data_IF_468787620833
#
_entry.id   IF_468787620833
#
_cell.length_a   1.000
_cell.length_b   1.000
_cell.length_c   1.000
_cell.angle_alpha   90.00
_cell.angle_beta   90.00
_cell.angle_gamma   90.00
#
_symmetry.space_group_name_H-M   'P 1'
#
loop_
_entity.id
_entity.type
_entity.pdbx_description
1 polymer ?
#
# COMPACT_ATOMS: atom_id res chain seq x y z
N UNK A 1 -28.82 28.60 -11.45
CA UNK A 1 -28.49 26.80 -12.07
C UNK A 1 -28.19 26.31 -11.39
N UNK A 2 -28.52 25.20 -10.47
CA UNK A 2 -28.08 24.35 -9.30
C UNK A 2 -27.14 23.23 -10.28
N UNK A 3 -25.90 23.27 -9.66
CA UNK A 3 -24.82 22.35 -10.46
C UNK A 3 -24.92 21.22 -9.68
N UNK A 4 -25.91 19.81 -10.35
CA UNK A 4 -26.57 18.35 -9.86
C UNK A 4 -24.34 18.10 -9.77
N UNK A 5 -24.24 17.99 -7.98
CA UNK A 5 -23.26 17.17 -7.88
C UNK A 5 -23.53 15.74 -8.36
N UNK A 6 -22.63 15.50 -9.95
CA UNK A 6 -22.68 14.07 -10.30
C UNK A 6 -22.45 13.23 -8.88
N UNK A 7 -23.29 12.41 -8.57
CA UNK A 7 -22.56 11.37 -7.66
C UNK A 7 -21.83 10.43 -8.75
N UNK A 8 -20.03 10.84 -8.40
CA UNK A 8 -19.27 10.03 -9.33
C UNK A 8 -18.98 8.35 -8.44
N UNK A 9 -20.09 7.80 -8.61
CA UNK A 9 -19.47 6.40 -8.24
C UNK A 9 -18.30 5.54 -8.50
N UNK A 10 -17.18 5.80 -7.77
CA UNK A 10 -16.01 5.10 -8.01
C UNK A 10 -16.34 3.59 -7.43
N UNK A 11 -15.97 2.70 -8.91
CA UNK A 11 -16.30 1.36 -8.59
C UNK A 11 -14.92 1.30 -8.51
N UNK A 12 -14.37 1.13 -6.95
CA UNK A 12 -13.54 0.48 -6.00
C UNK A 12 -13.24 -0.81 -6.31
N UNK A 13 -12.20 -1.64 -6.92
CA UNK A 13 -12.31 -3.31 -6.55
C UNK A 13 -11.80 -3.11 -5.44
N UNK A 14 -12.16 -4.21 -4.40
CA UNK A 14 -11.88 -4.68 -3.35
C UNK A 14 -10.79 -5.99 -3.26
N UNK A 15 -10.04 -6.19 -2.44
CA UNK A 15 -8.69 -7.48 -2.51
C UNK A 15 -8.81 -7.77 -0.78
N UNK A 16 -7.89 -9.02 -0.52
CA UNK A 16 -8.15 -9.80 0.22
C UNK A 16 -6.30 -9.80 0.65
N UNK A 17 -5.57 -9.30 0.91
CA UNK A 17 -4.11 -10.12 1.56
C UNK A 17 -4.32 -10.72 2.46
N UNK A 18 -3.46 -11.96 2.88
CA UNK A 18 -3.36 -13.00 3.80
C UNK A 18 -2.03 -13.13 4.22
N UNK A 19 -2.25 -12.85 5.61
CA UNK A 19 -1.02 -12.61 6.05
C UNK A 19 -0.49 -13.98 7.03
N UNK A 20 -1.65 -14.43 7.25
CA UNK A 20 -1.66 -15.98 8.07
C UNK A 20 -2.88 -16.61 7.81
N UNK A 21 -2.97 -17.60 8.51
CA UNK A 21 -4.22 -18.41 8.41
C UNK A 21 -5.58 -17.81 9.00
N UNK A 22 -5.26 -16.86 10.58
CA UNK A 22 -6.47 -15.94 10.72
C UNK A 22 -6.10 -14.59 10.56
N UNK A 23 -4.84 -14.27 9.98
CA UNK A 23 -4.87 -12.84 9.75
C UNK A 23 -5.13 -12.36 8.43
N UNK A 24 -6.21 -11.71 8.15
CA UNK A 24 -6.50 -10.88 6.90
C UNK A 24 -6.99 -9.66 6.40
N UNK A 25 -6.38 -9.02 5.82
CA UNK A 25 -6.76 -7.76 5.71
C UNK A 25 -7.25 -7.35 4.23
N UNK A 26 -8.06 -6.42 3.72
CA UNK A 26 -8.68 -5.63 3.04
C UNK A 26 -8.18 -4.65 2.67
N UNK A 27 -8.22 -4.21 1.63
CA UNK A 27 -8.03 -3.15 0.64
C UNK A 27 -8.88 -2.80 -0.85
N UNK A 28 -8.19 -1.33 -1.41
CA UNK A 28 -8.59 -1.60 -2.46
C UNK A 28 -7.72 -1.13 -3.41
N UNK A 29 -8.40 -1.95 -4.71
CA UNK A 29 -7.14 -1.66 -6.30
C UNK A 29 -7.89 -0.48 -7.11
N UNK A 30 -6.63 -0.03 -7.19
CA UNK A 30 -6.88 1.09 -8.74
C UNK A 30 -5.92 0.95 -9.47
N UNK A 31 -6.79 0.51 -10.48
CA UNK A 31 -6.00 0.87 -11.76
C UNK A 31 -5.76 2.15 -12.59
N UNK A 32 -4.77 1.92 -13.46
CA UNK A 32 -4.58 3.32 -13.76
C UNK A 32 -3.33 3.02 -15.08
N UNK A 33 -2.36 3.99 -15.30
CA UNK A 33 -1.55 3.99 -16.65
C UNK A 33 -0.25 5.28 -15.64
N UNK A 34 0.89 4.70 -15.76
CA UNK A 34 1.76 5.70 -15.90
C UNK A 34 2.08 7.21 -16.98
N UNK A 35 3.03 7.54 -16.48
CA UNK A 35 3.16 8.95 -17.42
C UNK A 35 3.97 8.50 -18.83
N UNK A 36 4.49 7.06 -18.73
CA UNK A 36 5.07 6.44 -19.88
C UNK A 36 4.19 5.80 -20.60
N UNK A 37 2.78 5.20 -20.33
CA UNK A 37 1.43 4.42 -21.21
C UNK A 37 1.79 3.15 -20.39
N UNK A 38 2.30 3.04 -19.37
CA UNK A 38 2.49 1.63 -18.93
C UNK A 38 1.45 1.23 -18.11
N UNK A 39 0.81 0.00 -17.92
CA UNK A 39 -0.29 -0.04 -17.05
C UNK A 39 0.05 -0.15 -15.59
N UNK A 40 -0.18 0.21 -14.34
CA UNK A 40 -0.11 0.10 -13.20
C UNK A 40 -1.24 -0.29 -12.51
N UNK A 41 -1.27 -1.08 -11.64
CA UNK A 41 -2.54 -1.74 -10.83
C UNK A 41 -1.77 -1.20 -9.44
N UNK A 42 -2.78 -0.21 -8.24
CA UNK A 42 -1.64 0.26 -6.78
C UNK A 42 -3.17 -0.66 -6.28
N UNK A 43 -2.62 -0.67 -5.36
CA UNK A 43 -3.44 -1.54 -4.15
C UNK A 43 -2.97 -0.81 -2.67
N UNK A 44 -3.90 -0.58 -1.81
CA UNK A 44 -3.78 0.17 -0.88
C UNK A 44 -4.61 -0.49 0.50
N UNK A 45 -4.33 -1.32 1.75
CA UNK A 45 -4.37 -1.96 3.06
C UNK A 45 -4.44 -0.52 3.84
N UNK A 46 -5.13 -0.32 4.82
CA UNK A 46 -5.60 -0.35 5.95
C UNK A 46 -4.83 -1.08 7.17
N UNK A 47 -4.02 -0.38 7.98
CA UNK A 47 -3.99 -1.12 9.19
C UNK A 47 -3.95 -0.48 10.35
N UNK A 48 -3.76 -0.67 11.51
CA UNK A 48 -4.01 0.43 12.87
C UNK A 48 -3.30 1.31 12.73
N UNK A 49 -1.93 1.91 12.22
CA UNK A 49 -1.04 3.00 12.28
C UNK A 49 -0.86 3.10 11.13
N UNK A 50 -0.99 3.10 9.94
CA UNK A 50 -0.70 3.32 8.49
C UNK A 50 -1.85 2.37 7.42
N UNK A 51 -1.12 3.01 6.52
CA UNK A 51 -1.31 2.00 5.24
C UNK A 51 -0.16 1.72 4.37
N UNK A 52 -0.47 0.25 4.10
CA UNK A 52 0.42 -0.64 3.40
C UNK A 52 0.02 -0.06 1.58
N UNK A 53 0.96 -0.03 1.06
CA UNK A 53 0.79 0.62 -0.26
C UNK A 53 2.01 -0.18 -1.67
N UNK A 54 1.32 -0.61 -2.21
CA UNK A 54 2.28 -1.28 -3.40
C UNK A 54 1.75 -0.75 -4.79
N UNK A 55 2.52 -1.20 -5.93
CA UNK A 55 2.09 -1.12 -7.37
C UNK A 55 2.98 -2.11 -7.91
N UNK A 56 1.83 -2.24 -9.39
CA UNK A 56 2.64 -3.55 -10.13
C UNK A 56 2.00 -3.15 -11.52
N UNK A 57 2.59 -3.90 -12.51
CA UNK A 57 2.18 -3.71 -13.62
C UNK A 57 1.23 -4.62 -13.95
N UNK A 58 0.81 -5.48 -13.21
CA UNK A 58 -0.98 -6.39 -12.96
C UNK A 58 -1.08 -6.73 -11.65
N UNK A 59 -2.28 -7.60 -11.38
CA UNK A 59 -2.95 -7.76 -10.41
C UNK A 59 -2.79 -9.00 -9.46
N UNK A 60 -1.55 -10.09 -10.07
CA UNK A 60 -1.06 -10.71 -9.58
C UNK A 60 0.25 -10.61 -9.09
N UNK A 61 0.83 -9.59 -9.60
CA UNK A 61 2.33 -9.07 -9.11
C UNK A 61 1.77 -8.32 -7.81
N UNK A 62 0.83 -7.59 -8.21
CA UNK A 62 0.61 -6.55 -6.92
C UNK A 62 0.02 -7.59 -5.54
N UNK A 63 -0.59 -8.36 -5.74
CA UNK A 63 -1.23 -10.00 -4.85
C UNK A 63 -0.04 -9.84 -3.92
N UNK A 64 0.64 -10.25 -4.68
CA UNK A 64 2.51 -11.08 -3.93
C UNK A 64 3.28 -9.96 -2.96
N UNK A 65 3.15 -9.09 -3.81
CA UNK A 65 3.72 -7.78 -3.13
C UNK A 65 2.89 -7.57 -1.85
N UNK A 66 1.73 -7.34 -1.58
CA UNK A 66 0.89 -7.00 -1.08
C UNK A 66 0.91 -8.50 0.42
N UNK A 67 1.10 -9.65 0.13
CA UNK A 67 1.27 -10.67 1.04
C UNK A 67 2.85 -10.40 1.46
N UNK A 68 3.73 -9.86 1.04
CA UNK A 68 4.95 -9.83 1.47
C UNK A 68 5.15 -8.68 2.12
N UNK A 69 4.55 -7.41 2.31
CA UNK A 69 4.24 -6.35 2.95
C UNK A 69 3.52 -6.38 3.90
N UNK A 70 2.48 -7.27 4.01
CA UNK A 70 1.87 -7.77 5.21
C UNK A 70 2.39 -7.92 5.82
N UNK A 71 2.79 -9.50 5.55
CA UNK A 71 3.72 -10.35 6.68
C UNK A 71 4.92 -9.61 7.24
N UNK A 72 5.74 -8.70 6.15
CA UNK A 72 6.56 -7.50 7.04
C UNK A 72 6.39 -6.86 7.76
N UNK A 73 5.25 -6.11 7.84
CA UNK A 73 4.89 -5.03 9.02
C UNK A 73 4.19 -5.64 10.17
N UNK A 74 3.47 -7.20 9.87
CA UNK A 74 2.98 -7.95 11.05
C UNK A 74 3.93 -8.75 12.02
N UNK A 75 4.75 -9.19 11.47
CA UNK A 75 5.84 -10.46 11.88
C UNK A 75 7.26 -9.84 12.16
N UNK A 76 7.70 -8.81 11.36
CA UNK A 76 8.84 -8.41 11.60
C UNK A 76 8.89 -6.38 12.56
N UNK A 77 7.29 -6.51 13.02
CA UNK A 77 7.33 -5.31 13.41
C UNK A 77 8.05 -3.70 12.59
N UNK A 78 8.11 -3.88 11.30
CA UNK A 78 8.70 -2.73 10.37
C UNK A 78 8.41 -1.11 10.56
N UNK A 79 7.16 -1.42 11.21
CA UNK A 79 6.37 -0.51 11.63
C UNK A 79 6.29 0.33 13.05
N UNK A 80 7.02 -0.35 14.00
CA UNK A 80 7.25 -0.26 15.06
C UNK A 80 8.91 0.34 15.13
N UNK A 81 9.69 -0.08 14.65
CA UNK A 81 10.79 0.01 14.61
C UNK A 81 11.15 1.25 13.44
N UNK A 82 11.48 2.75 13.86
CA UNK A 82 12.19 3.47 12.43
C UNK A 82 13.43 3.31 12.24
N UNK A 83 14.16 2.23 12.28
CA UNK A 83 15.54 2.00 11.69
C UNK A 83 16.12 2.61 12.94
N UNK A 84 17.48 2.19 12.95
CA UNK A 84 18.73 2.85 13.47
C UNK A 84 19.01 4.44 12.89
N UNK A 85 18.83 5.53 13.37
CA UNK A 85 19.35 7.07 12.59
C UNK A 85 20.52 7.21 13.56
N UNK A 86 21.60 8.42 12.91
CA UNK A 86 22.71 8.90 13.08
C UNK A 86 22.66 9.68 12.74
N UNK A 87 22.82 10.85 13.48
CA UNK A 87 23.46 11.92 13.37
C UNK A 87 24.86 12.41 12.61
N UNK A 88 24.57 13.05 11.30
CA UNK A 88 25.71 12.70 9.88
C UNK A 88 26.08 14.11 10.02
N UNK A 89 27.16 15.41 10.35
CA UNK A 89 26.80 16.50 9.62
C UNK A 89 25.59 17.45 10.20
N UNK A 90 25.01 16.99 11.23
CA UNK A 90 24.00 18.03 11.80
C UNK A 90 22.37 17.36 11.09
N UNK A 91 22.60 16.38 10.21
CA UNK A 91 21.25 15.28 9.38
C UNK A 91 21.16 14.52 10.32
N UNK A 92 19.89 14.21 10.48
CA UNK A 92 19.43 12.47 10.93
C UNK A 92 19.39 12.21 9.43
N UNK A 93 19.96 10.84 9.62
CA UNK A 93 20.24 9.97 8.77
C UNK A 93 19.81 8.57 9.13
N UNK A 94 18.92 8.03 8.29
CA UNK A 94 18.52 6.59 8.67
C UNK A 94 19.74 5.75 8.71
N UNK A 95 20.60 4.77 9.23
CA UNK A 95 21.46 3.99 8.95
C UNK A 95 20.42 2.13 7.72
N UNK A 96 21.38 1.92 6.94
CA UNK A 96 20.59 0.55 6.16
C UNK A 96 21.48 0.06 6.70
#
# INVERSE_FOLDING_TARGET
MDKKKENQFKIAELFMAQASRDRRFYGTIKRGWDADGTPVVCGRIEVKNGFILAQDGCQDGLGIRLDELVKMVLDLGLHSEPGATQIISGTTCFLN
#
